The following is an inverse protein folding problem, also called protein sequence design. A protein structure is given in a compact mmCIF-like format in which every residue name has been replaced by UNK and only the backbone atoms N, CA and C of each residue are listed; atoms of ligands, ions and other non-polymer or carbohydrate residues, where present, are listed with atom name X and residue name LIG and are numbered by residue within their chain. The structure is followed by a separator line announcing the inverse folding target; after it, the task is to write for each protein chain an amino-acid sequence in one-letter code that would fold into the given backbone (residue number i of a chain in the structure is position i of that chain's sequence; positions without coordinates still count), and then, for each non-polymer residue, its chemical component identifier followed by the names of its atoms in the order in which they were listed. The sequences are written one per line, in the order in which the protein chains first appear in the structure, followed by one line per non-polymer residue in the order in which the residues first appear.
data_IF_787548261307
#
_entry.id   IF_787548261307
#
_cell.length_a   1.000
_cell.length_b   1.000
_cell.length_c   1.000
_cell.angle_alpha   90.00
_cell.angle_beta   90.00
_cell.angle_gamma   90.00
#
_symmetry.space_group_name_H-M   'P 1'
#
loop_
_entity.id
_entity.type
_entity.pdbx_description
1 polymer ?
#
# COMPACT_ATOMS: atom_id res chain seq x y z
N UNK A 1 -3.82 -5.30 -13.09
CA UNK A 1 -4.13 -6.28 -12.42
C UNK A 1 -3.97 -5.95 -10.87
N UNK A 2 -4.81 -5.99 -9.79
CA UNK A 2 -4.36 -5.21 -9.03
C UNK A 2 -3.91 -6.61 -7.71
N UNK A 3 -2.65 -6.14 -7.54
CA UNK A 3 -1.74 -7.37 -6.90
C UNK A 3 -2.76 -7.27 -5.74
N UNK A 4 -3.38 -8.62 -5.08
CA UNK A 4 -3.73 -8.66 -3.77
C UNK A 4 -2.82 -9.16 -3.08
N UNK A 5 -2.82 -8.22 -1.70
CA UNK A 5 -1.43 -8.76 -0.77
C UNK A 5 -1.88 -10.12 -0.02
N UNK A 6 -1.46 -11.17 -0.40
CA UNK A 6 -1.04 -12.62 0.22
C UNK A 6 -1.23 -12.51 2.10
N UNK A 7 -1.99 -11.60 2.58
CA UNK A 7 -2.05 -11.78 3.58
C UNK A 7 -3.21 -11.89 4.10
N UNK A 8 -3.50 -12.98 5.41
CA UNK A 8 -4.53 -13.31 5.52
C UNK A 8 -4.87 -12.20 7.42
N UNK A 9 -6.18 -12.26 7.70
CA UNK A 9 -6.55 -11.26 8.54
C UNK A 9 -5.87 -12.19 9.68
N UNK A 10 -5.44 -11.95 10.90
CA UNK A 10 -4.69 -12.43 11.77
C UNK A 10 -5.99 -12.88 12.82
N UNK A 11 -7.43 -12.50 12.39
CA UNK A 11 -8.59 -12.10 13.32
C UNK A 11 -9.20 -12.94 13.48
N UNK A 12 -9.43 -13.80 11.82
CA UNK A 12 -10.65 -14.17 11.39
C UNK A 12 -9.73 -15.29 10.03
N UNK A 13 -8.57 -14.81 9.56
CA UNK A 13 -8.35 -15.47 8.31
C UNK A 13 -8.73 -15.60 7.42
N UNK A 14 -9.33 -14.53 7.38
CA UNK A 14 -10.01 -14.27 6.14
C UNK A 14 -8.85 -13.41 5.34
N UNK A 15 -8.19 -13.32 3.75
CA UNK A 15 -7.89 -12.26 2.96
C UNK A 15 -8.13 -11.07 3.23
N UNK A 16 -7.31 -9.91 3.04
CA UNK A 16 -7.45 -8.71 3.37
C UNK A 16 -8.29 -8.12 1.80
N UNK A 17 -8.81 -8.27 1.63
CA UNK A 17 -9.70 -7.60 0.28
C UNK A 17 -9.44 -6.58 -0.33
N UNK A 18 -8.86 -5.22 0.63
CA UNK A 18 -9.24 -3.62 0.24
C UNK A 18 -7.75 -3.23 1.14
N UNK A 19 -6.87 -2.09 0.57
CA UNK A 19 -6.06 -1.65 1.08
C UNK A 19 -6.23 0.04 0.61
N UNK A 20 -6.37 0.78 1.49
CA UNK A 20 -5.91 1.96 1.12
C UNK A 20 -5.13 2.81 1.61
N UNK A 21 -4.43 3.73 0.70
CA UNK A 21 -3.20 4.18 0.48
C UNK A 21 -3.10 6.38 0.45
N UNK A 22 -2.94 6.98 1.22
CA UNK A 22 -3.17 8.38 1.36
C UNK A 22 -2.05 8.85 1.59
N UNK A 23 -2.07 10.56 1.20
CA UNK A 23 -1.11 11.49 2.29
C UNK A 23 -1.92 11.63 3.90
N UNK A 24 -0.81 11.58 4.56
CA UNK A 24 -1.31 11.48 5.97
C UNK A 24 -2.05 12.75 6.42
N UNK A 25 -2.89 12.91 7.02
CA UNK A 25 -3.42 14.38 7.39
C UNK A 25 -2.63 15.68 8.38
N UNK A 26 -1.79 14.67 8.68
CA UNK A 26 -1.07 15.83 9.75
C UNK A 26 1.09 15.88 9.29
N UNK A 27 1.32 14.99 8.18
CA UNK A 27 2.22 15.19 7.55
C UNK A 27 2.56 14.97 5.81
N UNK A 28 2.53 15.97 5.06
CA UNK A 28 2.22 15.11 3.53
C UNK A 28 3.49 14.46 3.33
N UNK A 29 4.41 14.61 4.56
CA UNK A 29 5.85 13.62 3.68
C UNK A 29 5.48 11.83 4.18
N UNK A 30 4.43 11.48 4.75
CA UNK A 30 4.54 10.06 4.98
C UNK A 30 2.82 9.99 4.58
N UNK A 31 3.11 8.82 3.89
CA UNK A 31 1.80 7.83 3.29
C UNK A 31 1.21 7.07 4.24
N UNK A 32 -0.18 7.36 5.03
CA UNK A 32 -1.03 6.53 5.42
C UNK A 32 -1.41 5.52 4.81
N UNK A 33 -1.24 4.21 5.77
CA UNK A 33 -1.74 2.91 5.07
C UNK A 33 -2.86 2.42 5.51
N UNK A 34 -4.11 2.05 5.24
CA UNK A 34 -5.10 1.32 5.90
C UNK A 34 -5.53 0.11 5.29
N UNK A 35 -5.51 -0.90 6.17
CA UNK A 35 -5.98 -2.46 5.42
C UNK A 35 -7.30 -2.81 6.12
N UNK A 36 -8.23 -3.34 5.96
CA UNK A 36 -9.46 -3.61 6.32
C UNK A 36 -10.06 -4.82 5.82
N UNK A 37 -10.39 -5.64 7.08
CA UNK A 37 -10.66 -6.74 6.92
C UNK A 37 -12.32 -6.80 6.57
N UNK A 38 -13.26 -7.21 5.41
CA UNK A 38 -14.28 -6.92 4.85
C UNK A 38 -15.04 -7.81 5.91
N UNK A 39 -14.22 -8.82 6.02
CA UNK A 39 -15.11 -10.12 6.95
C UNK A 39 -15.37 -9.79 8.80
N UNK A 40 -14.30 -9.46 9.79
CA UNK A 40 -14.76 -8.68 10.92
C UNK A 40 -14.27 -7.70 11.28
N UNK A 41 -14.03 -6.75 10.47
CA UNK A 41 -14.28 -5.37 10.52
C UNK A 41 -12.67 -4.71 11.04
N UNK A 42 -11.76 -6.10 11.36
CA UNK A 42 -10.10 -5.72 11.96
C UNK A 42 -9.82 -4.76 10.93
N UNK A 43 -8.24 -3.88 11.28
CA UNK A 43 -7.61 -3.23 10.70
C UNK A 43 -6.43 -2.99 10.88
N UNK A 44 -5.69 -2.64 10.22
CA UNK A 44 -4.26 -2.61 10.49
C UNK A 44 -3.71 -1.37 9.54
N UNK A 45 -3.46 -0.59 10.18
CA UNK A 45 -3.04 0.77 9.82
C UNK A 45 -1.19 0.82 10.24
N UNK A 46 -0.33 2.10 9.23
CA UNK A 46 0.78 2.44 8.91
C UNK A 46 1.04 3.54 8.80
N UNK A 47 1.80 4.19 9.07
CA UNK A 47 2.34 5.42 8.23
C UNK A 47 3.80 4.76 7.46
N UNK A 48 3.89 5.06 6.59
CA UNK A 48 5.14 5.16 5.52
C UNK A 48 5.65 6.21 5.33
N UNK A 49 7.27 6.61 5.28
CA UNK A 49 8.33 7.58 5.21
C UNK A 49 8.75 7.64 3.59
N UNK A 50 7.99 9.00 2.89
CA UNK A 50 8.30 9.42 1.05
C UNK A 50 9.72 9.07 1.36
N UNK A 51 10.92 9.24 2.10
CA UNK A 51 11.94 9.00 2.62
C UNK A 51 12.70 8.43 2.26
N UNK A 52 11.87 6.89 2.39
CA UNK A 52 12.28 5.50 2.91
C UNK A 52 12.08 4.68 1.25
N UNK A 53 11.17 5.80 0.50
CA UNK A 53 10.63 4.92 -0.87
C UNK A 53 12.23 5.27 -1.76
N UNK A 54 12.21 4.41 -3.05
CA UNK A 54 13.32 4.46 -4.15
C UNK A 54 12.13 5.04 -5.41
N UNK A 55 12.55 5.70 -6.22
CA UNK A 55 12.03 5.61 -7.36
C UNK A 55 12.46 4.44 -8.09
N UNK A 56 11.46 4.42 -8.80
CA UNK A 56 11.27 3.19 -10.03
C UNK A 56 10.84 3.78 -10.98
N UNK A 57 12.08 3.78 -11.81
CA UNK A 57 12.34 4.74 -13.45
C UNK A 57 10.76 3.58 -14.45
N UNK A 58 10.49 4.51 -14.84
CA UNK A 58 8.95 3.94 -15.93
C UNK A 58 9.70 3.19 -17.18
N UNK A 59 9.16 2.11 -16.81
CA UNK A 59 9.72 0.97 -18.02
C UNK A 59 10.03 1.72 -19.51
N UNK A 60 9.02 2.63 -19.80
CA UNK A 60 8.89 3.43 -21.14
C UNK A 60 9.92 3.97 -21.69
N UNK A 61 10.50 4.93 -20.90
CA UNK A 61 11.97 5.15 -20.85
C UNK A 61 13.24 4.50 -21.35
N UNK A 62 13.59 3.15 -21.20
CA UNK A 62 14.48 2.30 -21.98
C UNK A 62 14.88 2.00 -23.67
N UNK A 63 14.19 2.50 -24.22
CA UNK A 63 14.09 2.41 -25.64
C UNK A 63 14.08 4.04 -26.59
N UNK A 64 15.27 4.78 -25.80
CA UNK A 64 15.68 5.89 -26.96
C UNK A 64 17.13 6.37 -26.31
N UNK A 65 18.10 5.50 -26.78
CA UNK A 65 19.46 5.75 -26.87
C UNK A 65 20.14 4.87 -27.49
N UNK A 66 19.70 5.33 -28.60
CA UNK A 66 20.28 4.76 -30.26
C UNK A 66 21.61 4.89 -30.37
#
# INVERSE_FOLDING_TARGET
MADVLEIDCPACSTPYPEITAGSAAHDPSLIELVITCNNCGHILNAFVSLAEMSVVPNPEEETSHG
#
